data_IF_335669450774
#
_entry.id   IF_335669450774
#
_cell.length_a   1.000
_cell.length_b   1.000
_cell.length_c   1.000
_cell.angle_alpha   90.00
_cell.angle_beta   90.00
_cell.angle_gamma   90.00
#
_symmetry.space_group_name_H-M   'P 1'
#
loop_
_entity.id
_entity.type
_entity.pdbx_description
1 polymer ?
#
# COMPACT_ATOMS: atom_id res chain seq x y z
N UNK A 1 -9.73 -24.30 18.09
CA UNK A 1 -9.53 -23.10 19.10
C UNK A 1 -7.98 -23.24 19.44
N UNK A 2 -7.25 -22.49 18.68
CA UNK A 2 -5.90 -22.18 19.19
C UNK A 2 -5.44 -21.62 20.01
N UNK A 3 -4.55 -22.45 20.85
CA UNK A 3 -3.90 -22.34 22.44
C UNK A 3 -3.45 -20.96 22.49
N UNK A 4 -3.56 -20.43 23.23
CA UNK A 4 -2.91 -18.98 23.86
C UNK A 4 -0.71 -19.42 23.91
N UNK A 5 -0.40 -20.66 24.12
CA UNK A 5 0.88 -20.71 23.79
C UNK A 5 1.23 -20.81 22.71
N UNK A 6 0.53 -21.43 21.71
CA UNK A 6 0.98 -21.77 20.53
C UNK A 6 0.95 -20.24 19.84
N UNK A 7 -0.07 -19.59 19.94
CA UNK A 7 0.00 -18.46 19.85
C UNK A 7 1.35 -17.23 19.77
N UNK A 8 1.56 -17.36 21.22
CA UNK A 8 2.97 -16.86 21.88
C UNK A 8 4.23 -17.40 21.25
N UNK A 9 4.13 -18.93 21.21
CA UNK A 9 5.32 -19.45 20.32
C UNK A 9 6.03 -18.96 18.72
N UNK A 10 4.67 -18.50 18.35
CA UNK A 10 4.46 -18.55 16.98
C UNK A 10 4.97 -16.58 16.55
N UNK A 11 4.84 -16.22 17.60
CA UNK A 11 5.22 -14.60 17.82
C UNK A 11 6.67 -14.56 17.96
N UNK A 12 7.42 -15.71 18.95
CA UNK A 12 8.56 -15.92 19.39
C UNK A 12 9.78 -16.46 17.80
N UNK A 13 8.99 -17.27 16.77
CA UNK A 13 9.62 -17.12 16.04
C UNK A 13 10.06 -16.69 14.96
N UNK A 14 9.14 -15.31 14.89
CA UNK A 14 9.05 -14.69 13.47
C UNK A 14 9.64 -13.31 14.08
N UNK A 15 9.73 -13.44 15.62
CA UNK A 15 10.65 -11.99 15.98
C UNK A 15 12.09 -12.89 15.98
N UNK A 16 12.72 -13.29 14.84
CA UNK A 16 14.10 -13.32 14.90
C UNK A 16 14.52 -12.72 16.00
N UNK A 17 15.51 -13.23 17.21
CA UNK A 17 16.29 -12.82 18.25
C UNK A 17 17.29 -11.49 17.13
N UNK A 18 16.95 -10.36 17.55
CA UNK A 18 18.06 -9.23 16.73
C UNK A 18 19.29 -10.21 17.65
N UNK A 19 20.28 -10.46 16.48
CA UNK A 19 21.07 -11.11 16.79
C UNK A 19 22.30 -10.30 17.99
N UNK A 20 22.55 -11.29 18.66
CA UNK A 20 23.56 -10.73 19.76
C UNK A 20 24.68 -9.84 19.05
N UNK A 21 24.89 -8.82 19.09
CA UNK A 21 25.77 -8.12 18.77
C UNK A 21 27.35 -8.58 19.44
N UNK A 22 27.42 -9.39 20.18
CA UNK A 22 28.79 -9.80 20.33
C UNK A 22 28.74 -11.50 19.70
N UNK A 23 27.94 -11.60 18.95
CA UNK A 23 28.01 -12.76 17.94
C UNK A 23 28.53 -12.45 16.33
N UNK A 24 28.65 -10.73 16.10
CA UNK A 24 28.78 -10.89 14.95
C UNK A 24 30.65 -11.28 14.53
N UNK A 25 30.23 -11.99 13.89
CA UNK A 25 31.35 -12.98 13.26
C UNK A 25 32.83 -12.93 13.77
N UNK A 26 33.37 -14.18 13.67
CA UNK A 26 35.20 -14.33 14.38
C UNK A 26 35.52 -12.75 13.60
N UNK A 27 36.80 -12.60 14.09
CA UNK A 27 37.97 -11.75 14.17
C UNK A 27 38.48 -12.61 12.68
N UNK A 28 38.41 -12.08 11.79
CA UNK A 28 39.21 -12.33 10.47
C UNK A 28 40.31 -12.12 10.69
N UNK A 29 41.03 -12.91 10.60
CA UNK A 29 42.85 -12.82 10.21
C UNK A 29 43.06 -11.86 9.44
N UNK A 30 44.01 -11.41 9.44
CA UNK A 30 44.82 -10.31 8.00
C UNK A 30 44.79 -10.86 6.67
N UNK A 31 43.92 -10.46 5.85
CA UNK A 31 43.79 -10.96 4.64
C UNK A 31 45.51 -10.34 3.62
N UNK A 32 46.00 -11.87 3.54
CA UNK A 32 47.54 -11.58 2.96
C UNK A 32 47.32 -10.57 1.67
N UNK A 33 48.06 -10.04 1.28
CA UNK A 33 48.43 -8.58 0.04
C UNK A 33 47.75 -9.63 -0.88
N UNK A 34 46.92 -9.34 -1.79
CA UNK A 34 46.72 -10.03 -2.76
C UNK A 34 47.52 -9.18 -3.99
N UNK A 35 48.33 -9.95 -4.87
CA UNK A 35 48.75 -9.21 -6.09
C UNK A 35 47.99 -10.09 -7.33
N UNK A 36 47.40 -8.83 -7.43
CA UNK A 36 46.09 -9.08 -9.21
C UNK A 36 47.54 -9.11 -10.02
N UNK A 37 47.33 -10.64 -10.85
CA UNK A 37 47.99 -10.73 -12.20
C UNK A 37 48.19 -9.65 -13.40
N UNK A 38 48.64 -9.04 -13.58
CA UNK A 38 48.57 -7.73 -14.83
C UNK A 38 48.30 -8.89 -15.72
N UNK A 39 47.15 -9.11 -16.39
CA UNK A 39 46.78 -9.93 -17.61
C UNK A 39 46.33 -8.63 -18.74
N UNK A 40 46.22 -9.06 -19.80
CA UNK A 40 45.92 -7.96 -20.90
C UNK A 40 44.23 -7.93 -20.56
N UNK A 41 43.59 -7.30 -20.43
CA UNK A 41 42.11 -6.59 -20.36
C UNK A 41 41.70 -6.99 -21.74
N UNK A 42 40.54 -8.12 -21.45
CA UNK A 42 40.26 -8.59 -22.48
C UNK A 42 39.09 -7.67 -23.28
N UNK A 43 39.03 -8.03 -24.17
CA UNK A 43 37.72 -6.98 -25.03
C UNK A 43 36.30 -6.86 -24.23
N UNK A 44 35.98 -5.80 -23.86
CA UNK A 44 34.79 -5.57 -22.47
C UNK A 44 33.69 -6.58 -24.06
N UNK A 45 32.96 -7.54 -23.60
CA UNK A 45 31.84 -8.37 -24.75
C UNK A 45 31.26 -7.51 -25.12
N UNK A 46 30.30 -7.50 -25.96
CA UNK A 46 28.81 -6.96 -26.77
C UNK A 46 28.44 -6.46 -25.45
N UNK A 47 27.70 -5.26 -25.07
CA UNK A 47 26.90 -5.00 -24.40
C UNK A 47 25.71 -5.93 -24.96
N UNK A 48 25.02 -6.81 -23.78
CA UNK A 48 23.66 -7.64 -24.71
C UNK A 48 22.25 -6.46 -24.90
N UNK A 49 21.70 -5.99 -25.77
CA UNK A 49 21.24 -5.80 -26.14
C UNK A 49 20.07 -5.49 -25.06
N UNK A 50 20.00 -4.01 -24.22
CA UNK A 50 19.33 -3.43 -23.68
C UNK A 50 18.36 -3.44 -23.76
N UNK A 51 17.40 -4.39 -23.20
CA UNK A 51 15.77 -5.03 -23.21
C UNK A 51 15.09 -3.48 -23.31
N UNK A 52 14.81 -3.05 -24.45
CA UNK A 52 13.79 -2.21 -24.99
C UNK A 52 12.89 -2.71 -24.45
N UNK A 53 12.16 -2.62 -23.21
CA UNK A 53 10.92 -2.96 -22.92
C UNK A 53 11.30 -1.94 -21.79
N UNK A 54 10.43 -0.52 -22.02
CA UNK A 54 10.09 0.28 -20.99
C UNK A 54 9.18 -0.24 -20.08
N UNK A 55 9.52 -1.69 -19.42
CA UNK A 55 9.06 -2.03 -18.57
C UNK A 55 7.94 -1.23 -17.62
N UNK A 56 6.81 -0.87 -17.77
CA UNK A 56 6.13 -0.11 -16.62
C UNK A 56 6.25 -0.87 -15.48
N UNK A 57 7.86 0.07 -14.71
CA UNK A 57 7.87 -0.49 -13.40
C UNK A 57 6.51 0.10 -12.48
N UNK A 58 6.30 -1.31 -11.89
CA UNK A 58 4.94 -1.34 -10.51
C UNK A 58 5.09 -0.06 -9.81
N UNK A 59 4.43 0.91 -9.47
CA UNK A 59 4.48 1.82 -8.77
C UNK A 59 3.94 1.79 -7.48
N UNK A 60 3.28 0.80 -7.42
CA UNK A 60 2.78 0.43 -6.29
C UNK A 60 1.33 0.89 -5.67
N UNK A 61 0.94 1.45 -6.72
CA UNK A 61 -0.13 1.77 -6.73
C UNK A 61 -0.50 3.68 -6.37
N UNK A 62 0.84 4.08 -6.40
CA UNK A 62 1.41 5.47 -6.31
C UNK A 62 0.96 7.11 -7.05
N UNK A 63 0.57 6.22 -8.59
CA UNK A 63 0.19 7.39 -9.52
C UNK A 63 -1.49 7.21 -9.64
N UNK A 64 -2.00 6.29 -9.22
CA UNK A 64 -3.85 6.22 -9.39
C UNK A 64 -3.98 6.55 -7.73
N UNK A 65 -3.70 6.23 -6.49
CA UNK A 65 -3.81 7.08 -5.47
C UNK A 65 -3.53 8.64 -5.68
N UNK A 66 -2.13 9.14 -6.28
CA UNK A 66 -2.22 10.41 -6.52
C UNK A 66 -3.20 10.96 -7.52
N UNK A 67 -3.96 10.19 -8.44
CA UNK A 67 -4.87 10.55 -9.18
C UNK A 67 -6.02 11.03 -8.51
N UNK A 68 -6.03 9.87 -7.21
CA UNK A 68 -7.61 10.02 -6.61
C UNK A 68 -7.89 10.80 -5.68
N UNK A 69 -5.92 11.37 -4.91
CA UNK A 69 -6.00 12.85 -4.29
C UNK A 69 -5.87 13.95 -4.65
N UNK A 70 -5.47 14.14 -5.86
CA UNK A 70 -6.00 14.95 -6.92
C UNK A 70 -7.00 15.95 -7.53
N UNK A 71 -8.11 15.05 -7.35
CA UNK A 71 -9.10 15.02 -7.08
C UNK A 71 -10.27 15.86 -6.15
N UNK A 72 -9.02 15.30 -4.48
CA UNK A 72 -9.76 15.75 -3.02
C UNK A 72 -8.76 16.91 -3.10
N UNK A 73 -8.27 17.64 -3.87
CA UNK A 73 -7.73 18.77 -3.67
C UNK A 73 -8.59 19.97 -2.67
N UNK A 74 -8.80 20.72 -1.39
CA UNK A 74 -9.40 21.46 -1.00
C UNK A 74 -10.73 20.75 -0.11
N UNK A 75 -10.68 19.41 -0.57
CA UNK A 75 -11.70 18.58 0.52
C UNK A 75 -11.12 18.24 2.05
N UNK A 76 -12.07 17.89 2.78
CA UNK A 76 -11.92 17.08 4.18
C UNK A 76 -12.16 15.85 4.23
N UNK A 77 -11.11 15.53 4.31
CA UNK A 77 -11.09 13.58 4.15
C UNK A 77 -10.18 13.40 5.43
N UNK A 78 -10.23 11.60 5.34
CA UNK A 78 -9.51 10.70 6.55
C UNK A 78 -8.55 10.26 5.48
N UNK A 79 -7.01 10.07 6.18
CA UNK A 79 -6.38 9.63 5.41
C UNK A 79 -5.50 8.39 6.04
N UNK A 80 -6.01 8.03 5.46
CA UNK A 80 -5.30 6.07 6.22
C UNK A 80 -3.85 5.64 5.74
N UNK A 81 -2.27 5.60 6.64
CA UNK A 81 -1.23 5.70 6.06
C UNK A 81 -1.17 4.23 7.23
N UNK A 82 0.46 3.77 6.19
CA UNK A 82 1.18 2.22 6.84
C UNK A 82 1.43 2.49 8.69
N UNK A 83 1.23 3.60 8.97
CA UNK A 83 1.64 4.12 10.08
C UNK A 83 0.41 4.28 11.12
N UNK A 84 -0.20 3.99 10.98
CA UNK A 84 -1.72 4.31 11.40
C UNK A 84 -1.68 3.00 12.49
N UNK A 85 -2.46 3.13 13.39
CA UNK A 85 -2.66 1.39 14.48
C UNK A 85 -3.75 1.19 14.32
N UNK A 86 -3.93 -0.36 13.78
CA UNK A 86 -5.42 -0.82 13.97
C UNK A 86 -6.10 -0.34 14.78
N UNK A 87 -7.55 -0.51 14.97
CA UNK A 87 -8.65 0.17 15.46
C UNK A 87 -8.44 1.52 16.49
N UNK A 88 -8.04 2.50 15.70
CA UNK A 88 -7.51 3.72 16.35
C UNK A 88 -7.87 4.08 15.06
N UNK A 89 -8.30 5.63 15.54
CA UNK A 89 -8.68 6.79 14.13
C UNK A 89 -7.26 6.96 13.46
N UNK A 90 -7.25 7.04 11.93
CA UNK A 90 -6.10 7.76 11.63
C UNK A 90 -5.62 8.64 12.21
N UNK A 91 -4.20 8.99 11.91
CA UNK A 91 -3.44 9.89 12.54
C UNK A 91 -4.41 11.48 11.35
N UNK A 92 -4.32 11.19 10.48
CA UNK A 92 -4.80 12.34 9.72
C UNK A 92 -6.65 12.35 9.74
N UNK A 93 -7.42 12.36 10.50
CA UNK A 93 -8.84 12.14 10.69
C UNK A 93 -8.94 13.55 10.45
N UNK A 94 -9.87 14.02 9.54
CA UNK A 94 -10.69 15.33 9.52
C UNK A 94 -9.64 16.40 8.63
N UNK A 95 -8.68 16.11 7.86
CA UNK A 95 -7.53 17.04 7.23
C UNK A 95 -7.83 17.51 6.42
N UNK A 96 -7.81 18.44 5.54
CA UNK A 96 -7.82 19.50 4.20
C UNK A 96 -6.47 19.01 3.48
N UNK A 97 -7.24 18.58 2.28
CA UNK A 97 -5.76 18.66 1.28
C UNK A 97 -5.39 19.61 0.60
N UNK A 98 -3.95 20.51 0.82
CA UNK A 98 -3.99 21.66 -0.04
C UNK A 98 -2.77 21.42 -1.23
N UNK A 99 -2.54 20.58 -1.21
CA UNK A 99 -1.40 20.19 -2.68
C UNK A 99 -1.51 18.48 -2.91
N UNK A 100 -1.33 18.34 -4.01
CA UNK A 100 -0.57 17.09 -4.66
C UNK A 100 -0.08 16.72 -5.44
N UNK A 101 1.71 16.90 -5.36
CA UNK A 101 2.21 16.59 -6.77
C UNK A 101 3.56 15.89 -6.17
N UNK A 102 4.25 15.55 -6.99
CA UNK A 102 5.56 15.18 -6.81
C UNK A 102 5.43 13.90 -6.06
N UNK A 103 4.67 12.74 -5.93
CA UNK A 103 4.09 11.38 -4.88
C UNK A 103 3.80 11.86 -3.81
N UNK A 104 3.56 13.40 -3.21
CA UNK A 104 3.46 13.88 -2.44
C UNK A 104 1.84 14.48 -1.95
N UNK A 105 1.40 14.18 -0.89
CA UNK A 105 0.03 14.74 -0.96
C UNK A 105 0.32 15.61 0.83
N UNK A 106 0.18 16.83 0.50
CA UNK A 106 0.05 18.27 1.72
C UNK A 106 -1.02 18.31 2.22
N UNK A 107 -1.53 17.68 3.86
CA UNK A 107 -2.73 17.79 4.38
C UNK A 107 -2.67 18.80 5.57
N UNK A 108 -3.57 19.65 5.98
CA UNK A 108 -4.18 20.67 7.29
C UNK A 108 -4.93 20.29 8.01
N UNK A 109 -4.88 20.43 9.17
CA UNK A 109 -6.34 20.84 10.28
C UNK A 109 -6.19 22.13 10.51
N UNK A 110 -5.73 23.37 9.74
CA UNK A 110 -5.61 24.25 9.96
C UNK A 110 -4.91 25.30 10.84
N UNK A 111 -4.19 24.03 12.13
CA UNK A 111 -3.37 24.95 12.36
C UNK A 111 -1.64 23.79 12.47
N UNK A 112 -1.77 22.86 12.13
CA UNK A 112 -0.77 21.97 12.04
C UNK A 112 -0.69 21.50 10.25
N UNK A 113 0.67 21.40 9.61
CA UNK A 113 0.55 21.10 8.28
C UNK A 113 1.62 19.67 8.24
N UNK A 114 1.28 18.85 7.71
CA UNK A 114 1.82 17.49 6.80
C UNK A 114 2.25 16.97 5.61
N UNK A 115 3.47 16.49 5.16
CA UNK A 115 3.61 16.29 3.93
C UNK A 115 3.75 14.57 4.05
N UNK A 116 2.99 14.26 3.51
CA UNK A 116 2.54 12.55 3.25
C UNK A 116 3.61 11.97 2.12
N UNK A 117 4.08 11.22 1.93
CA UNK A 117 4.45 9.98 0.87
C UNK A 117 3.02 9.18 0.61
N UNK A 118 3.54 9.24 -0.65
CA UNK A 118 1.60 8.73 -1.24
C UNK A 118 1.77 7.38 -1.11
N UNK A 119 2.80 6.96 -1.44
CA UNK A 119 3.30 5.57 -1.49
C UNK A 119 2.80 4.34 0.06
N UNK A 120 3.05 5.79 0.90
CA UNK A 120 2.38 5.07 2.46
C UNK A 120 0.99 5.27 2.68
N UNK A 121 0.12 5.79 2.10
CA UNK A 121 -1.12 5.50 1.96
C UNK A 121 -2.00 4.77 1.86
N UNK A 122 -2.78 4.32 2.45
CA UNK A 122 -3.52 3.04 2.34
C UNK A 122 -4.70 3.34 1.83
N UNK A 123 -5.05 4.77 2.09
CA UNK A 123 -6.48 5.04 1.74
C UNK A 123 -6.41 6.37 1.81
N UNK A 124 -7.41 7.34 1.12
CA UNK A 124 -8.42 7.90 1.43
C UNK A 124 -9.81 8.21 1.72
N UNK A 125 -10.38 8.58 2.56
CA UNK A 125 -12.09 8.65 2.90
C UNK A 125 -12.15 10.08 3.07
N UNK A 126 -13.71 10.34 2.32
CA UNK A 126 -14.31 11.56 2.46
C UNK A 126 -15.62 11.44 2.70
N UNK A 127 -16.54 12.66 3.28
CA UNK A 127 -17.63 12.21 3.24
C UNK A 127 -18.76 12.67 2.30
N UNK A 128 -19.73 11.40 1.89
CA UNK A 128 -20.80 11.70 1.18
C UNK A 128 -21.46 13.07 1.22
N UNK A 129 -22.17 13.85 0.11
CA UNK A 129 -22.23 13.74 -1.04
C UNK A 129 -20.56 13.59 -2.07
N UNK A 130 -19.46 14.19 -1.11
CA UNK A 130 -18.05 14.29 -1.64
C UNK A 130 -18.62 14.89 -3.71
N UNK A 131 -16.77 15.18 -4.28
CA UNK A 131 -16.73 15.21 -5.73
C UNK A 131 -16.99 13.32 -5.74
N UNK A 132 -17.12 13.42 -7.32
CA UNK A 132 -17.28 12.07 -8.22
C UNK A 132 -16.10 11.91 -8.14
N UNK A 133 -15.07 10.58 -7.42
CA UNK A 133 -14.17 10.21 -8.38
C UNK A 133 -13.87 9.41 -9.50
N UNK A 134 -13.26 10.01 -10.06
CA UNK A 134 -12.73 9.01 -11.97
C UNK A 134 -11.47 8.27 -11.65
N UNK A 135 -11.59 6.70 -11.55
CA UNK A 135 -10.38 6.08 -11.19
C UNK A 135 -9.73 5.90 -12.54
N UNK A 136 -8.70 5.70 -12.65
CA UNK A 136 -7.90 5.60 -14.17
C UNK A 136 -8.31 4.06 -14.18
N UNK A 137 -8.38 3.61 -15.81
CA UNK A 137 -8.59 2.09 -16.32
C UNK A 137 -7.44 1.42 -16.00
N UNK A 138 -8.01 0.01 -15.90
CA UNK A 138 -6.63 -0.46 -15.68
C UNK A 138 -6.40 -1.06 -17.09
N UNK A 139 -4.71 -1.07 -17.01
CA UNK A 139 -3.99 -1.39 -18.15
C UNK A 139 -3.72 -2.99 -18.72
N UNK A 140 -4.03 -3.31 -19.74
CA UNK A 140 -3.55 -4.83 -20.28
C UNK A 140 -2.97 -5.18 -21.07
N UNK A 141 -1.84 -3.76 -20.90
CA UNK A 141 -0.89 -4.43 -21.44
C UNK A 141 0.73 -3.87 -20.64
N UNK A 142 0.66 -4.80 -19.46
CA UNK A 142 2.26 -4.60 -18.64
C UNK A 142 2.39 -3.36 -17.71
N UNK A 143 1.58 -2.64 -17.55
CA UNK A 143 1.41 -1.39 -16.91
C UNK A 143 0.84 -1.80 -15.19
N UNK A 144 0.30 -2.81 -15.18
CA UNK A 144 -0.21 -3.03 -13.92
C UNK A 144 0.64 -3.99 -13.10
N UNK A 145 0.53 -3.66 -11.81
CA UNK A 145 1.43 -4.76 -11.05
C UNK A 145 0.82 -6.68 -11.14
N UNK A 146 1.74 -6.72 -11.69
CA UNK A 146 1.09 -8.40 -11.83
C UNK A 146 0.67 -9.26 -10.88
N UNK A 147 1.31 -8.83 -9.88
CA UNK A 147 1.76 -9.56 -8.22
C UNK A 147 1.28 -9.15 -7.64
N UNK A 148 0.64 -7.92 -7.08
CA UNK A 148 -0.12 -7.43 -6.10
C UNK A 148 -1.50 -6.18 -6.60
N UNK A 149 -1.26 -5.73 -7.38
CA UNK A 149 -2.59 -4.55 -8.06
C UNK A 149 -3.27 -5.71 -9.05
N UNK A 150 -2.90 -6.41 -9.77
CA UNK A 150 -3.89 -7.17 -10.76
C UNK A 150 -5.21 -8.03 -10.39
N UNK A 151 -4.59 -9.45 -9.25
CA UNK A 151 -4.94 -10.06 -8.90
C UNK A 151 -6.16 -9.62 -8.05
N UNK A 152 -5.60 -8.62 -6.98
CA UNK A 152 -6.82 -8.09 -5.77
C UNK A 152 -7.65 -7.25 -6.90
N UNK A 153 -7.45 -6.31 -7.71
CA UNK A 153 -8.47 -5.53 -8.44
C UNK A 153 -8.94 -6.55 -9.63
N UNK A 154 -8.69 -8.10 -10.02
CA UNK A 154 -9.69 -8.58 -10.44
C UNK A 154 -10.87 -9.75 -10.01
N UNK A 155 -9.99 -10.02 -8.47
CA UNK A 155 -10.89 -10.49 -7.49
C UNK A 155 -12.43 -9.43 -6.95
N UNK A 156 -12.08 -8.17 -7.03
CA UNK A 156 -13.09 -7.11 -6.19
C UNK A 156 -13.93 -6.86 -7.72
N UNK A 157 -13.47 -6.71 -8.55
CA UNK A 157 -14.17 -6.65 -9.77
C UNK A 157 -15.44 -7.53 -9.45
N UNK A 158 -15.35 -8.66 -8.95
CA UNK A 158 -15.97 -9.64 -9.05
C UNK A 158 -16.94 -9.46 -7.85
N UNK A 159 -16.83 -8.60 -6.90
CA UNK A 159 -17.77 -8.24 -5.89
C UNK A 159 -17.73 -6.72 -5.92
N UNK A 160 -18.30 -6.32 -7.25
CA UNK A 160 -18.86 -4.89 -7.37
C UNK A 160 -20.29 -5.25 -7.22
N UNK A 161 -20.40 -4.19 -6.22
CA UNK A 161 -22.02 -3.95 -5.71
C UNK A 161 -22.44 -5.17 -4.96
N UNK A 162 -21.68 -6.01 -4.33
CA UNK A 162 -21.25 -6.45 -2.74
C UNK A 162 -20.46 -5.87 -1.65
N UNK A 163 -20.52 -6.51 -0.18
CA UNK A 163 -19.75 -6.30 0.69
C UNK A 163 -18.51 -7.34 0.80
N UNK A 164 -17.21 -7.07 1.26
CA UNK A 164 -16.51 -7.69 1.38
C UNK A 164 -15.49 -6.92 3.10
N UNK A 165 -14.79 -7.98 3.70
CA UNK A 165 -13.80 -7.33 4.36
C UNK A 165 -12.26 -7.07 3.95
N UNK A 166 -11.79 -5.82 3.78
CA UNK A 166 -10.28 -5.64 3.56
C UNK A 166 -9.51 -5.31 4.64
N UNK A 167 -7.98 -6.32 4.66
CA UNK A 167 -7.00 -6.17 5.69
C UNK A 167 -5.93 -5.73 5.05
N UNK A 168 -5.59 -4.79 5.79
CA UNK A 168 -4.74 -3.29 5.17
C UNK A 168 -2.80 -4.08 5.52
N UNK A 169 -2.23 -3.47 5.11
CA UNK A 169 -0.92 -4.11 5.48
C UNK A 169 -0.47 -3.35 6.67
N UNK A 170 -1.00 -2.43 6.98
CA UNK A 170 -0.78 -1.74 8.62
C UNK A 170 -1.73 -2.58 9.76
N UNK A 171 -2.48 -3.84 9.37
CA UNK A 171 -2.98 -4.61 10.09
C UNK A 171 -4.34 -3.36 10.36
N UNK A 172 -5.20 -2.83 9.98
CA UNK A 172 -6.47 -2.57 9.81
C UNK A 172 -7.52 -2.89 8.70
N UNK A 173 -8.85 -3.16 9.13
CA UNK A 173 -9.62 -3.95 8.66
C UNK A 173 -10.76 -2.77 8.31
N UNK A 174 -10.97 -2.88 6.87
CA UNK A 174 -11.92 -2.60 6.56
C UNK A 174 -13.79 -3.58 6.33
N UNK A 175 -14.17 -3.62 7.08
CA UNK A 175 -15.29 -4.59 7.82
C UNK A 175 -16.63 -3.86 6.78
N UNK A 176 -17.31 -4.78 6.26
CA UNK A 176 -18.38 -4.69 5.54
C UNK A 176 -18.00 -3.23 4.18
N UNK A 177 -16.89 -3.38 4.05
CA UNK A 177 -16.73 -2.59 2.54
C UNK A 177 -17.70 -2.62 1.29
N UNK A 178 -18.38 -2.23 1.21
CA UNK A 178 -19.44 -1.70 -0.17
C UNK A 178 -18.51 -1.37 -1.15
N UNK A 179 -18.61 -2.98 -2.11
CA UNK A 179 -17.74 -2.33 -3.43
C UNK A 179 -18.64 -1.68 -4.36
N UNK A 180 -17.97 -0.54 -5.05
CA UNK A 180 -18.68 0.28 -6.09
C UNK A 180 -18.05 0.38 -7.09
N UNK A 181 -17.17 0.69 -7.12
CA UNK A 181 -15.96 0.45 -8.37
C UNK A 181 -14.55 0.06 -8.11
N UNK A 182 -13.88 -0.28 -9.36
CA UNK A 182 -12.57 -0.81 -9.02
C UNK A 182 -11.86 -0.16 -10.77
N UNK A 183 -10.65 0.14 -10.40
CA UNK A 183 -9.98 1.07 -11.15
C UNK A 183 -8.42 0.85 -11.20
N UNK A 184 -7.77 1.05 -11.99
CA UNK A 184 -5.92 0.85 -12.12
C UNK A 184 -5.52 1.10 -10.45
N UNK A 185 -4.81 0.30 -9.62
CA UNK A 185 -4.32 0.60 -8.84
C UNK A 185 -5.52 1.06 -7.05
N UNK A 186 -6.65 1.01 -7.38
CA UNK A 186 -7.76 1.02 -6.18
C UNK A 186 -8.98 0.55 -6.21
N UNK A 187 -9.17 0.55 -5.33
CA UNK A 187 -10.88 0.02 -5.08
C UNK A 187 -11.80 1.43 -4.23
N UNK A 188 -13.03 1.70 -5.33
CA UNK A 188 -13.77 2.81 -4.63
C UNK A 188 -14.82 2.03 -4.07
N UNK A 189 -15.11 2.84 -2.85
CA UNK A 189 -16.62 1.77 -1.90
C UNK A 189 -16.83 2.53 -0.83
N UNK A 190 -17.76 2.15 -0.22
CA UNK A 190 -18.42 2.93 1.07
C UNK A 190 -17.95 1.83 2.53
N UNK A 191 -17.75 2.15 3.18
CA UNK A 191 -17.43 1.90 4.43
C UNK A 191 -18.58 2.50 6.03
N UNK A 192 -19.18 1.37 6.48
CA UNK A 192 -19.58 2.09 7.72
C UNK A 192 -18.95 2.10 8.88
N UNK A 193 -18.70 3.60 8.86
CA UNK A 193 -17.88 3.59 10.54
C UNK A 193 -18.37 3.74 11.77
N UNK A 194 -19.45 3.98 11.57
CA UNK A 194 -20.72 3.83 12.56
C UNK A 194 -21.82 3.73 11.90
N UNK A 195 -22.97 3.25 13.28
CA UNK A 195 -24.39 3.02 12.87
C UNK A 195 -24.76 4.05 11.76
N UNK A 196 -24.88 5.35 11.68
CA UNK A 196 -25.53 6.44 11.63
C UNK A 196 -24.29 6.95 10.26
N UNK A 197 -23.14 6.50 10.32
CA UNK A 197 -21.89 7.19 9.25
C UNK A 197 -21.79 6.24 8.47
N UNK A 198 -21.80 6.34 7.20
CA UNK A 198 -21.44 6.02 5.65
C UNK A 198 -20.05 6.56 4.77
N UNK A 199 -18.76 6.36 4.71
CA UNK A 199 -18.02 7.11 4.38
C UNK A 199 -17.66 6.59 2.88
N UNK A 200 -17.35 6.80 2.35
CA UNK A 200 -16.59 6.58 0.75
C UNK A 200 -15.30 6.59 1.10
N UNK A 201 -14.79 5.45 0.49
CA UNK A 201 -13.44 5.48 0.46
C UNK A 201 -12.78 5.09 -0.56
N UNK A 202 -11.45 5.26 -1.46
CA UNK A 202 -10.55 4.99 -2.05
C UNK A 202 -9.64 4.33 -1.48
N UNK A 203 -9.30 2.82 -1.72
CA UNK A 203 -8.27 2.15 -0.89
C UNK A 203 -7.43 1.69 -1.68
N UNK A 204 -6.23 1.50 -1.91
CA UNK A 204 -4.64 1.04 -2.64
C UNK A 204 -4.92 -0.41 -2.64
N UNK A 205 -5.20 -1.24 -3.85
CA UNK A 205 -4.91 -2.91 -3.91
C UNK A 205 -3.63 -2.96 -4.05
N UNK A 206 -2.56 -1.95 -3.37
CA UNK A 206 -1.43 -2.71 -3.14
C UNK A 206 -0.90 -2.75 -2.03
N UNK A 207 -2.12 -1.82 -1.18
CA UNK A 207 -2.06 -1.74 0.86
C UNK A 207 -3.03 -2.81 1.10
N UNK A 208 -3.97 -3.71 0.14
CA UNK A 208 -5.05 -4.73 0.34
C UNK A 208 -3.61 -6.11 0.89
N UNK A 209 -3.82 -6.60 2.23
CA UNK A 209 -2.98 -7.88 2.33
C UNK A 209 -4.01 -9.07 2.27
N UNK A 210 -5.07 -8.86 2.48
CA UNK A 210 -6.29 -10.35 1.96
C UNK A 210 -7.35 -9.49 1.85
N UNK A 211 -8.59 -10.62 1.42
CA UNK A 211 -10.01 -9.94 1.54
C UNK A 211 -10.70 -11.16 1.78
N UNK A 212 -11.63 -10.79 2.69
CA UNK A 212 -12.21 -11.99 3.37
C UNK A 212 -13.74 -11.79 2.75
N UNK A 213 -14.27 -12.83 1.47
CA UNK A 213 -14.83 -12.71 0.91
C UNK A 213 -16.38 -13.67 1.41
N UNK A 214 -16.20 -14.11 2.76
CA UNK A 214 -17.25 -15.04 3.56
C UNK A 214 -18.37 -14.12 3.76
N UNK A 215 -19.61 -13.77 3.44
CA UNK A 215 -21.01 -13.51 3.87
C UNK A 215 -20.58 -13.01 5.55
N UNK A 216 -20.82 -11.70 6.10
CA UNK A 216 -21.00 -12.27 7.39
C UNK A 216 -22.64 -12.77 7.85
N UNK A 217 -22.49 -13.75 8.52
CA UNK A 217 -23.54 -14.15 9.15
C UNK A 217 -24.77 -13.35 10.25
N UNK A 218 -25.62 -12.70 9.51
CA UNK A 218 -26.61 -12.34 10.23
C UNK A 218 -27.55 -13.46 11.34
#
# INVERSE_FOLDING_TARGET
MFDKNEIQKINGILQANALNPNVIGPTLPPIPPFTLPTGPTGPTGDTGPTGATEGCLCDCCVLPMQSVLQQLIGETVILGTIADTPNTPPLFFLFTITSVNDFLVTVTDGTTTFVVNISDVTGVGFLPPGPPITLLPPTDVGCECECRERPIRQLLDAFIGSTVSLLASNGSIAADFNVEQTGLGIVLGTLPINPTTTVKFAISTCKITAVNITPATI
#
